data_IF_179114133965
#
_entry.id   IF_179114133965
#
_cell.length_a   1.000
_cell.length_b   1.000
_cell.length_c   1.000
_cell.angle_alpha   90.00
_cell.angle_beta   90.00
_cell.angle_gamma   90.00
#
_symmetry.space_group_name_H-M   'P 1'
#
loop_
_entity.id
_entity.type
_entity.pdbx_description
1 polymer ?
#
# COMPACT_ATOMS: atom_id res chain seq x y z
N UNK A 1 53.49 11.59 -11.81
CA UNK A 1 53.77 12.99 -11.63
C UNK A 1 52.39 13.17 -11.24
N UNK A 2 52.03 13.32 -9.95
CA UNK A 2 50.90 13.95 -9.92
C UNK A 2 51.38 15.60 -9.24
N UNK A 3 51.06 16.55 -9.66
CA UNK A 3 51.02 17.43 -9.22
C UNK A 3 50.19 17.77 -7.38
N UNK A 4 51.23 18.48 -6.59
CA UNK A 4 50.22 19.41 -5.55
C UNK A 4 49.15 19.82 -5.53
N UNK A 5 48.28 21.02 -5.09
CA UNK A 5 48.63 21.63 -3.54
C UNK A 5 47.49 21.77 -3.06
N UNK A 6 46.43 21.15 -2.18
CA UNK A 6 47.06 21.90 -0.54
C UNK A 6 46.27 23.15 0.27
N UNK A 7 45.51 23.06 1.15
CA UNK A 7 45.12 23.76 2.11
C UNK A 7 43.90 24.98 1.10
N UNK A 8 42.75 25.67 2.43
CA UNK A 8 42.83 25.76 3.70
C UNK A 8 41.72 26.23 4.11
N UNK A 9 40.95 25.86 5.37
CA UNK A 9 40.59 26.05 6.42
C UNK A 9 39.32 27.33 6.23
N UNK A 10 38.37 27.11 7.20
CA UNK A 10 37.76 28.31 7.99
C UNK A 10 36.41 28.77 7.55
N UNK A 11 35.45 28.52 8.46
CA UNK A 11 34.20 29.33 9.01
C UNK A 11 33.10 30.00 7.71
N UNK A 12 31.93 29.66 8.61
CA UNK A 12 31.61 31.15 9.94
C UNK A 12 30.00 29.92 9.77
N UNK A 13 29.35 30.57 10.67
CA UNK A 13 27.83 31.00 11.14
C UNK A 13 27.05 30.50 10.61
N UNK A 14 26.21 29.55 11.51
CA UNK A 14 24.22 29.98 11.59
C UNK A 14 23.71 31.20 11.32
N UNK A 15 22.89 30.75 10.11
CA UNK A 15 21.34 31.28 10.42
C UNK A 15 20.37 30.67 9.67
N UNK A 16 19.53 30.19 10.36
CA UNK A 16 17.75 30.75 10.16
C UNK A 16 16.98 29.24 9.27
N UNK A 17 16.47 28.32 9.83
CA UNK A 17 15.00 28.39 9.36
C UNK A 17 14.66 27.82 8.11
N UNK A 18 14.08 26.57 8.53
CA UNK A 18 12.79 25.59 7.70
C UNK A 18 13.58 24.78 6.52
N UNK A 19 13.65 23.38 7.13
CA UNK A 19 12.90 22.12 6.47
C UNK A 19 12.97 21.17 6.73
N UNK A 20 11.51 20.89 7.34
CA UNK A 20 11.17 19.69 7.34
C UNK A 20 10.93 19.20 5.93
N UNK A 21 10.79 17.60 5.65
CA UNK A 21 11.00 17.24 4.56
C UNK A 21 12.15 16.26 4.28
N UNK A 22 11.74 15.24 3.69
CA UNK A 22 12.60 14.35 2.54
C UNK A 22 12.98 13.20 2.71
N UNK A 23 13.34 12.22 4.38
CA UNK A 23 14.27 11.31 4.85
C UNK A 23 12.78 10.10 5.29
N UNK A 24 11.70 10.05 5.32
CA UNK A 24 10.67 8.96 6.32
C UNK A 24 10.37 8.06 4.74
N UNK A 25 11.58 7.20 4.76
CA UNK A 25 11.04 5.82 4.26
C UNK A 25 9.79 6.21 3.38
N UNK A 26 10.26 5.92 2.16
CA UNK A 26 9.65 5.14 0.79
C UNK A 26 9.78 3.40 1.38
N UNK A 27 9.41 2.71 2.33
CA UNK A 27 9.34 1.28 2.41
C UNK A 27 8.31 1.08 1.47
N UNK A 28 8.87 0.56 0.26
CA UNK A 28 7.80 0.19 -0.75
C UNK A 28 7.22 -0.90 0.08
N UNK A 29 6.10 -1.35 -0.03
CA UNK A 29 4.94 -2.57 0.49
C UNK A 29 5.80 -3.44 0.53
N UNK A 30 5.98 -4.68 1.86
CA UNK A 30 7.06 -5.43 1.31
C UNK A 30 5.99 -6.98 0.48
N UNK A 31 7.31 -7.22 -0.54
CA UNK A 31 6.98 -8.03 -1.51
C UNK A 31 5.49 -8.87 -1.24
N UNK A 32 4.18 -8.43 -1.88
CA UNK A 32 3.28 -9.23 -2.05
C UNK A 32 3.27 -10.09 -3.11
N UNK A 33 3.71 -11.67 -2.99
CA UNK A 33 4.04 -12.33 -3.90
C UNK A 33 2.64 -13.35 -4.28
N UNK A 34 1.86 -12.10 -5.10
CA UNK A 34 0.53 -13.15 -5.42
C UNK A 34 0.48 -14.13 -6.75
N UNK A 35 0.46 -15.46 -6.05
CA UNK A 35 0.54 -16.20 -7.06
C UNK A 35 -0.37 -16.41 -7.65
N UNK A 36 -2.02 -16.42 -7.11
CA UNK A 36 -2.97 -16.86 -7.47
C UNK A 36 -4.06 -15.86 -6.71
N UNK A 37 -5.48 -15.17 -7.80
CA UNK A 37 -6.39 -15.41 -7.44
C UNK A 37 -7.46 -15.66 -6.47
N UNK A 38 -6.96 -16.54 -5.62
CA UNK A 38 -7.28 -17.24 -4.21
C UNK A 38 -6.79 -17.22 -3.23
N UNK A 39 -5.79 -18.24 -2.74
CA UNK A 39 -5.24 -17.82 -1.19
C UNK A 39 -4.55 -16.52 -1.15
N UNK A 40 -4.05 -15.93 -2.00
CA UNK A 40 -3.29 -14.64 -2.19
C UNK A 40 -3.61 -13.62 -1.62
N UNK A 41 -5.53 -13.89 -1.65
CA UNK A 41 -6.11 -12.64 -1.64
C UNK A 41 -7.35 -12.50 -0.56
N UNK A 42 -6.95 -13.75 0.05
CA UNK A 42 -7.81 -14.71 1.34
C UNK A 42 -7.61 -13.86 2.65
N UNK A 43 -6.59 -13.33 2.85
CA UNK A 43 -6.50 -12.44 3.91
C UNK A 43 -5.95 -11.48 4.55
N UNK A 44 -6.78 -10.63 3.14
CA UNK A 44 -6.89 -9.17 2.99
C UNK A 44 -5.63 -8.22 2.42
N UNK A 45 -4.45 -8.55 2.46
CA UNK A 45 -3.32 -8.35 2.29
C UNK A 45 -2.86 -7.79 1.05
N UNK A 46 -3.34 -8.70 0.20
CA UNK A 46 -3.45 -7.70 -0.98
C UNK A 46 -4.48 -7.23 -1.48
N UNK A 47 -5.15 -7.27 -1.10
CA UNK A 47 -6.38 -6.02 -0.98
C UNK A 47 -5.68 -4.69 -0.63
N UNK A 48 -5.46 -4.93 0.31
CA UNK A 48 -4.53 -3.36 1.36
C UNK A 48 -3.31 -3.28 0.56
N UNK A 49 -2.58 -3.36 -0.39
CA UNK A 49 -1.52 -3.35 -0.83
C UNK A 49 -1.78 -2.80 -2.17
N UNK A 50 -2.72 -3.09 -2.82
CA UNK A 50 -3.56 -2.86 -4.27
C UNK A 50 -4.28 -1.20 -3.90
N UNK A 51 -4.48 -1.03 -2.72
CA UNK A 51 -5.31 0.38 -2.40
C UNK A 51 -4.29 1.15 -2.03
N UNK A 52 -3.56 0.67 -1.32
CA UNK A 52 -2.05 1.63 -0.64
C UNK A 52 -1.59 2.14 -1.59
N UNK A 53 -1.25 1.28 -3.21
CA UNK A 53 -0.41 1.86 -4.41
C UNK A 53 -1.03 2.92 -4.65
N UNK A 54 -1.96 3.31 -4.64
CA UNK A 54 -2.86 4.71 -5.21
C UNK A 54 -3.09 5.44 -4.35
N UNK A 55 -3.66 4.70 -3.03
CA UNK A 55 -3.51 5.38 -1.74
C UNK A 55 -2.39 5.23 -0.51
N UNK A 56 -1.17 5.74 -0.73
CA UNK A 56 -0.06 5.48 0.52
C UNK A 56 -0.22 6.08 1.59
N UNK A 57 -0.91 7.18 1.46
CA UNK A 57 -1.52 8.20 2.70
C UNK A 57 -2.93 8.37 3.91
N UNK A 58 -3.32 6.60 3.18
CA UNK A 58 -4.85 6.58 3.95
C UNK A 58 -4.61 5.62 4.86
N UNK A 59 -3.85 4.88 5.15
CA UNK A 59 -2.92 4.01 6.44
C UNK A 59 -1.90 3.20 5.87
N UNK A 60 -1.50 2.70 7.35
CA UNK A 60 0.11 2.25 7.19
C UNK A 60 -0.20 0.56 6.81
N UNK A 61 0.18 0.34 5.85
CA UNK A 61 0.45 -1.10 5.33
C UNK A 61 1.46 -1.99 6.26
N UNK A 62 2.75 -1.35 6.94
CA UNK A 62 3.58 -2.09 7.16
C UNK A 62 3.01 -2.43 8.80
N UNK A 63 2.21 -2.09 9.35
CA UNK A 63 1.56 -2.41 10.71
C UNK A 63 0.39 -3.69 10.39
N UNK A 64 0.22 -3.55 9.35
CA UNK A 64 -0.96 -5.20 9.14
C UNK A 64 -0.23 -6.07 9.08
N UNK A 65 -1.08 -6.93 9.22
CA UNK A 65 -0.59 -8.29 9.85
C UNK A 65 -1.76 -9.50 9.02
N UNK A 66 -1.25 -10.88 8.59
CA UNK A 66 -2.44 -11.58 7.87
C UNK A 66 -3.11 -12.28 8.79
N UNK A 67 -3.15 -12.32 10.15
CA UNK A 67 -3.34 -12.97 11.19
C UNK A 67 -5.04 -12.23 10.86
N UNK A 68 -5.16 -10.70 10.76
CA UNK A 68 -5.91 -10.20 11.05
C UNK A 68 -7.40 -9.53 9.89
N UNK A 69 -7.51 -11.22 9.44
CA UNK A 69 -8.18 -11.04 7.70
C UNK A 69 -9.09 -10.12 7.66
N UNK A 70 -10.22 -9.86 9.04
CA UNK A 70 -11.77 -8.96 9.10
C UNK A 70 -10.96 -7.75 8.77
N UNK A 71 -10.20 -6.85 9.53
CA UNK A 71 -9.79 -6.09 9.36
C UNK A 71 -8.76 -5.76 8.60
N UNK A 72 -8.23 -6.04 7.66
CA UNK A 72 -7.71 -5.79 6.48
C UNK A 72 -8.64 -5.73 5.23
N UNK A 73 -9.62 -6.63 5.23
CA UNK A 73 -10.78 -6.52 3.93
C UNK A 73 -11.82 -5.17 4.59
N UNK A 74 -12.50 -4.89 5.88
CA UNK A 74 -12.77 -3.93 5.94
C UNK A 74 -12.05 -2.24 5.88
N UNK A 75 -10.71 -2.25 6.21
CA UNK A 75 -9.59 -1.07 5.50
C UNK A 75 -9.68 -1.22 4.57
N UNK A 76 -9.14 -2.12 3.41
CA UNK A 76 -9.11 -2.20 1.98
C UNK A 76 -10.36 -1.98 1.50
N UNK A 77 -11.65 -2.29 1.84
CA UNK A 77 -13.03 -1.99 0.65
C UNK A 77 -13.33 -0.30 1.56
N UNK A 78 -13.43 -0.21 2.75
CA UNK A 78 -13.97 1.05 3.19
C UNK A 78 -12.89 1.96 2.74
N UNK A 79 -11.75 2.40 2.19
CA UNK A 79 -10.87 3.30 2.11
C UNK A 79 -10.75 2.90 -0.02
N UNK A 80 -11.41 1.96 -0.22
CA UNK A 80 -11.65 2.00 -2.03
C UNK A 80 -12.88 2.67 -2.24
N UNK A 81 -14.15 2.49 -0.93
CA UNK A 81 -15.07 2.71 -1.31
C UNK A 81 -15.06 4.72 -1.40
N UNK A 82 -14.57 4.92 0.05
CA UNK A 82 -14.68 6.54 0.08
C UNK A 82 -13.59 7.18 -1.00
N UNK A 83 -12.43 6.75 -1.06
CA UNK A 83 -11.47 7.64 -1.98
C UNK A 83 -11.61 7.76 -3.88
N UNK A 84 -12.14 6.34 -4.06
CA UNK A 84 -12.37 6.16 -5.30
C UNK A 84 -13.63 5.67 -5.54
N UNK A 85 -14.78 5.70 -5.09
CA UNK A 85 -16.32 5.69 -4.92
C UNK A 85 -16.41 4.02 -5.60
N UNK A 86 -15.70 2.89 -5.27
CA UNK A 86 -15.76 1.57 -5.48
C UNK A 86 -16.62 1.07 -4.82
N UNK A 87 -18.10 0.73 -5.37
CA UNK A 87 -18.51 -0.15 -4.84
C UNK A 87 -18.56 -1.46 -4.11
N UNK A 88 -18.73 -1.64 -2.75
CA UNK A 88 -18.58 -3.07 -2.58
C UNK A 88 -19.47 -4.25 -3.18
N UNK A 89 -18.68 -4.44 -4.44
CA UNK A 89 -19.41 -6.01 -4.94
C UNK A 89 -19.48 -7.49 -3.86
N UNK A 90 -18.51 -7.42 -2.75
CA UNK A 90 -18.20 -8.42 -2.22
C UNK A 90 -18.30 -7.78 -0.25
N UNK A 91 -18.99 -8.32 0.18
CA UNK A 91 -19.22 -8.12 1.84
C UNK A 91 -18.17 -8.77 2.36
N UNK A 92 -17.57 -7.89 3.46
CA UNK A 92 -15.89 -8.85 4.41
C UNK A 92 -16.58 -9.88 4.66
N UNK A 93 -18.38 -10.08 5.47
CA UNK A 93 -18.61 -11.39 6.01
C UNK A 93 -18.63 -12.43 4.88
N UNK A 94 -18.76 -11.93 3.39
CA UNK A 94 -18.83 -13.37 2.46
C UNK A 94 -17.44 -13.26 2.40
N UNK A 95 -16.59 -12.73 2.21
CA UNK A 95 -14.96 -13.36 2.39
C UNK A 95 -14.42 -13.70 3.04
N UNK A 96 -15.30 -13.79 4.67
CA UNK A 96 -14.72 -14.61 5.83
C UNK A 96 -15.38 -15.76 5.74
N UNK A 97 -16.27 -15.92 5.29
CA UNK A 97 -17.14 -17.21 5.35
C UNK A 97 -16.84 -18.09 4.18
N UNK A 98 -16.15 -17.70 2.90
CA UNK A 98 -15.36 -18.13 1.67
C UNK A 98 -13.81 -18.54 2.43
N UNK A 99 -13.52 -17.97 3.48
CA UNK A 99 -12.44 -18.81 4.18
C UNK A 99 -11.30 -18.63 3.32
N UNK A 100 -9.98 -19.44 3.29
CA UNK A 100 -8.88 -19.25 3.12
C UNK A 100 -8.64 -19.56 1.43
N UNK A 101 -9.40 -20.50 0.59
CA UNK A 101 -9.51 -20.65 -0.47
C UNK A 101 -10.64 -20.27 -1.17
N UNK A 102 -11.04 -19.07 -1.16
CA UNK A 102 -12.14 -18.16 -2.53
C UNK A 102 -11.64 -18.67 -4.02
N UNK A 103 -13.31 -18.60 -4.39
CA UNK A 103 -13.10 -19.29 -5.65
C UNK A 103 -12.30 -17.81 -6.41
N UNK A 104 -11.43 -18.29 -7.48
CA UNK A 104 -10.47 -17.78 -7.74
C UNK A 104 -11.25 -16.57 -9.13
N UNK A 105 -12.24 -17.05 -9.66
CA UNK A 105 -13.22 -16.20 -10.72
C UNK A 105 -14.02 -15.11 -9.79
N UNK A 106 -14.54 -15.30 -9.09
CA UNK A 106 -15.38 -14.23 -8.06
C UNK A 106 -14.37 -13.87 -7.16
N UNK A 107 -12.76 -13.72 -6.78
CA UNK A 107 -11.83 -12.93 -6.59
C UNK A 107 -11.20 -12.09 -7.72
N UNK A 108 -11.19 -12.71 -8.79
CA UNK A 108 -11.10 -12.16 -10.43
C UNK A 108 -11.83 -11.07 -10.20
N UNK A 109 -12.88 -11.12 -10.65
CA UNK A 109 -14.07 -10.33 -11.27
C UNK A 109 -14.09 -9.18 -10.36
N UNK A 110 -13.90 -9.44 -8.62
CA UNK A 110 -13.85 -8.49 -8.01
C UNK A 110 -13.02 -7.35 -8.07
N UNK A 111 -11.54 -8.15 -7.91
CA UNK A 111 -9.93 -7.67 -8.40
C UNK A 111 -9.82 -6.93 -9.25
N UNK A 112 -10.74 -7.15 -10.60
CA UNK A 112 -11.46 -6.31 -11.76
C UNK A 112 -11.96 -5.58 -11.44
N UNK A 113 -12.90 -5.19 -11.21
CA UNK A 113 -13.94 -4.21 -10.71
C UNK A 113 -13.16 -2.91 -10.19
N UNK A 114 -12.49 -3.34 -8.79
CA UNK A 114 -11.80 -2.18 -7.99
C UNK A 114 -10.60 -1.77 -8.39
N UNK A 115 -9.46 -2.41 -9.46
CA UNK A 115 -8.70 -1.95 -9.89
C UNK A 115 -9.66 -0.91 -11.34
N UNK A 116 -10.49 -1.17 -11.80
CA UNK A 116 -10.78 -0.13 -12.65
C UNK A 116 -11.48 0.78 -11.94
N UNK A 117 -11.83 1.01 -10.66
CA UNK A 117 -12.31 2.57 -10.35
C UNK A 117 -10.91 3.09 -10.05
N UNK A 118 -9.71 1.97 -9.22
CA UNK A 118 -8.82 3.00 -8.44
C UNK A 118 -7.65 3.44 -9.68
N UNK A 119 -7.83 2.94 -10.73
CA UNK A 119 -7.06 3.35 -11.79
C UNK A 119 -7.51 4.74 -12.51
N UNK A 120 -8.58 5.37 -12.19
CA UNK A 120 -9.22 6.86 -12.29
C UNK A 120 -7.99 7.46 -11.62
N UNK A 121 -7.92 7.50 -10.50
CA UNK A 121 -6.37 8.10 -9.58
C UNK A 121 -5.18 8.16 -10.01
N UNK A 122 -5.19 7.54 -11.11
CA UNK A 122 -3.74 6.98 -11.36
C UNK A 122 -2.53 8.48 -12.06
#
# INVERSE_FOLDING_TARGET
MCKYTTHTQRHLQSRHTHNHTLLTLSRRPQNIDIQNFSSSWSDGMAFCALVHSFFPTEFDYNVLTPADRKHNFELAFGTAEEKAGCDRLIEVDDMMVMGRKPDPMCVFTYVQSMYNHLRKFE
#
